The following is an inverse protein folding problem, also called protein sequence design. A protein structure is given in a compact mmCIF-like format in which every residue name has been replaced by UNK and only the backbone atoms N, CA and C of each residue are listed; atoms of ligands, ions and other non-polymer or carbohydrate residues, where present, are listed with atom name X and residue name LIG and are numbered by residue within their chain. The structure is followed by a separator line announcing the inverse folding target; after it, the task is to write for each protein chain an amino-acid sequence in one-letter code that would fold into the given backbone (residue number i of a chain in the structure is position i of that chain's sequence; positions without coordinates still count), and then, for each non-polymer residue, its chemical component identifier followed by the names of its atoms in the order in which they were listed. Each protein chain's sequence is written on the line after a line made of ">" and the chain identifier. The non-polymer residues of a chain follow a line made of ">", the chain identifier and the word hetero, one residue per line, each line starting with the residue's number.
data_IF_844441897076
#
_entry.id   IF_844441897076
#
_cell.length_a   1.000
_cell.length_b   1.000
_cell.length_c   1.000
_cell.angle_alpha   90.00
_cell.angle_beta   90.00
_cell.angle_gamma   90.00
#
_symmetry.space_group_name_H-M   'P 1'
#
loop_
_entity.id
_entity.type
_entity.pdbx_description
1 polymer ?
#
# COMPACT_ATOMS: atom_id res chain seq x y z
N UNK A 1 24.48 24.18 -48.70
CA UNK A 1 24.64 22.54 -48.62
C UNK A 1 25.94 22.32 -47.46
N UNK A 2 25.89 22.35 -45.94
CA UNK A 2 24.54 21.46 -45.01
C UNK A 2 24.68 21.42 -43.90
N UNK A 3 24.19 22.22 -42.99
CA UNK A 3 24.10 22.34 -41.66
C UNK A 3 23.29 21.14 -41.31
N UNK A 4 24.03 19.86 -40.54
CA UNK A 4 23.15 18.77 -39.96
C UNK A 4 23.04 19.11 -38.49
N UNK A 5 22.40 20.16 -38.28
CA UNK A 5 21.56 20.13 -36.77
C UNK A 5 21.09 18.93 -36.29
N UNK A 6 21.84 17.71 -35.89
CA UNK A 6 21.26 16.64 -34.97
C UNK A 6 20.75 17.30 -33.40
N UNK A 7 19.48 17.72 -33.06
CA UNK A 7 19.33 18.29 -31.74
C UNK A 7 19.20 16.54 -31.07
N UNK A 8 20.33 16.80 -30.25
CA UNK A 8 20.42 15.81 -29.29
C UNK A 8 19.13 15.35 -28.43
N UNK A 9 17.97 14.73 -28.70
CA UNK A 9 16.97 14.97 -27.76
C UNK A 9 17.41 14.13 -27.04
N UNK A 10 18.57 14.20 -25.56
CA UNK A 10 18.50 13.35 -24.83
C UNK A 10 17.19 13.45 -23.76
N UNK A 11 16.07 12.45 -24.52
CA UNK A 11 14.89 12.01 -23.37
C UNK A 11 15.71 11.51 -22.40
N UNK A 12 15.51 12.00 -21.23
CA UNK A 12 15.75 11.51 -19.78
C UNK A 12 14.74 10.51 -20.08
N UNK A 13 14.59 9.20 -20.63
CA UNK A 13 13.97 7.87 -20.26
C UNK A 13 15.18 7.98 -18.81
N UNK A 14 13.91 7.99 -17.85
CA UNK A 14 14.48 8.31 -16.16
C UNK A 14 14.22 6.54 -16.19
N UNK A 15 14.86 5.88 -16.32
CA UNK A 15 15.00 3.99 -15.98
C UNK A 15 15.09 3.88 -14.91
N UNK A 16 13.84 4.34 -14.09
CA UNK A 16 13.87 4.02 -12.96
C UNK A 16 13.73 2.78 -12.75
N UNK A 17 14.27 1.51 -12.59
CA UNK A 17 13.98 0.02 -12.41
C UNK A 17 12.92 -0.16 -11.74
N UNK A 18 12.69 0.78 -10.63
CA UNK A 18 11.80 0.74 -9.68
C UNK A 18 10.59 1.15 -9.77
N UNK A 19 10.02 1.81 -11.43
CA UNK A 19 8.51 1.98 -11.58
C UNK A 19 8.27 1.06 -11.80
N UNK A 20 7.99 0.02 -12.67
CA UNK A 20 6.97 -0.50 -12.85
C UNK A 20 6.72 -1.47 -11.77
N UNK A 21 8.09 -1.80 -10.97
CA UNK A 21 7.49 -2.51 -9.19
C UNK A 21 6.86 -1.45 -8.11
N UNK A 22 6.91 -0.24 -8.58
CA UNK A 22 6.01 0.76 -7.72
C UNK A 22 4.63 0.93 -8.38
N UNK A 23 4.15 1.08 -9.92
CA UNK A 23 3.39 0.54 -10.35
C UNK A 23 2.97 -0.55 -10.03
N UNK A 24 2.93 -1.27 -9.70
CA UNK A 24 2.49 -2.79 -9.41
C UNK A 24 2.26 -2.75 -8.21
N UNK A 25 3.31 -2.23 -6.92
CA UNK A 25 2.31 -2.03 -5.68
C UNK A 25 1.02 -1.22 -6.01
N UNK A 26 1.21 -0.04 -6.44
CA UNK A 26 0.24 0.86 -6.75
C UNK A 26 -1.17 0.33 -6.80
N UNK A 27 -1.66 -0.39 -8.05
CA UNK A 27 -1.93 -1.35 -8.28
C UNK A 27 -2.63 -2.68 -7.22
N UNK A 28 -1.87 -2.98 -6.70
CA UNK A 28 -1.62 -3.80 -5.65
C UNK A 28 -2.73 -3.43 -4.31
N UNK A 29 -2.23 -2.43 -3.93
CA UNK A 29 -2.95 -0.93 -3.42
C UNK A 29 -3.96 -1.27 -3.54
N UNK A 30 -4.59 -0.76 -4.74
CA UNK A 30 -5.97 -0.22 -4.99
C UNK A 30 -6.65 -1.84 -4.95
N UNK A 31 -6.37 -2.70 -5.61
CA UNK A 31 -7.10 -3.92 -4.96
C UNK A 31 -7.44 -4.88 -3.40
N UNK A 32 -6.37 -4.19 -2.73
CA UNK A 32 -6.12 -4.24 -1.39
C UNK A 32 -7.27 -3.29 -0.89
N UNK A 33 -7.53 -1.89 -1.27
CA UNK A 33 -8.07 -1.00 -0.61
C UNK A 33 -9.51 -1.86 -1.14
N UNK A 34 -9.99 -2.29 -1.73
CA UNK A 34 -11.38 -2.78 -1.52
C UNK A 34 -11.55 -3.55 -1.28
N UNK A 35 -10.69 -4.37 -0.65
CA UNK A 35 -10.77 -5.68 0.78
C UNK A 35 -10.92 -5.15 1.38
N UNK A 36 -10.19 -4.16 1.99
CA UNK A 36 -10.37 -3.45 3.07
C UNK A 36 -11.50 -2.46 3.57
N UNK A 37 -11.92 -1.85 2.56
CA UNK A 37 -13.30 -1.23 2.99
C UNK A 37 -14.33 -2.31 2.97
N UNK A 38 -14.56 -3.29 2.22
CA UNK A 38 -15.24 -4.43 2.42
C UNK A 38 -15.45 -4.97 4.04
N UNK A 39 -14.12 -5.18 4.24
CA UNK A 39 -14.47 -5.40 5.83
C UNK A 39 -14.79 -4.47 6.92
N UNK A 40 -14.29 -3.36 6.24
CA UNK A 40 -14.91 -2.05 7.31
C UNK A 40 -16.54 -2.07 6.95
N UNK A 41 -16.96 -2.17 5.90
CA UNK A 41 -18.14 -1.89 5.69
C UNK A 41 -19.41 -2.82 6.28
N UNK A 42 -18.89 -3.98 6.08
CA UNK A 42 -19.18 -5.38 6.39
C UNK A 42 -20.09 -5.33 7.96
N UNK A 43 -19.30 -4.93 8.80
CA UNK A 43 -19.68 -4.63 10.40
C UNK A 43 -19.64 -5.61 11.04
N UNK A 44 -19.44 -7.02 9.94
CA UNK A 44 -19.20 -7.97 10.98
C UNK A 44 -17.76 -8.32 11.72
N UNK A 45 -17.88 -8.43 13.29
CA UNK A 45 -16.68 -9.02 14.03
C UNK A 45 -15.80 -9.44 13.37
N UNK A 46 -14.56 -8.49 13.15
CA UNK A 46 -13.43 -8.65 12.50
C UNK A 46 -12.99 -10.00 12.62
N UNK A 47 -12.53 -10.45 11.85
CA UNK A 47 -11.90 -12.28 12.09
C UNK A 47 -10.49 -12.17 13.09
N UNK A 48 -10.73 -13.01 14.13
CA UNK A 48 -9.82 -12.77 15.12
C UNK A 48 -8.46 -13.84 15.44
N UNK A 49 -7.41 -13.48 15.11
CA UNK A 49 -6.03 -14.54 15.25
C UNK A 49 -5.33 -14.92 13.89
N UNK A 50 -4.32 -15.05 14.13
CA UNK A 50 -3.29 -15.51 12.90
C UNK A 50 -3.75 -16.06 11.65
N UNK A 51 -4.65 -16.57 11.66
CA UNK A 51 -5.34 -16.81 9.74
C UNK A 51 -6.41 -15.33 9.78
N UNK A 52 -6.20 -14.70 10.31
CA UNK A 52 -7.10 -13.04 9.81
C UNK A 52 -6.74 -12.92 8.36
N UNK A 53 -7.55 -12.49 7.20
CA UNK A 53 -7.30 -11.53 5.89
C UNK A 53 -6.60 -10.63 6.20
N UNK A 54 -6.99 -9.76 6.76
CA UNK A 54 -6.58 -8.53 7.30
C UNK A 54 -4.93 -8.40 7.92
N UNK A 55 -4.79 -9.45 8.83
CA UNK A 55 -3.78 -9.55 9.30
C UNK A 55 -2.49 -9.54 7.87
N UNK A 56 -2.96 -10.69 6.94
CA UNK A 56 -1.87 -11.11 5.91
C UNK A 56 -1.83 -9.84 4.82
N UNK A 57 -3.00 -9.23 4.93
CA UNK A 57 -3.18 -7.81 3.83
C UNK A 57 -2.14 -6.82 4.58
N UNK A 58 -2.40 -6.02 5.68
CA UNK A 58 -1.25 -5.64 6.43
C UNK A 58 -0.22 -6.04 6.22
N UNK A 59 0.77 -7.40 6.73
CA UNK A 59 1.77 -7.96 6.90
C UNK A 59 2.79 -7.50 5.25
N UNK A 60 1.59 -8.03 4.11
CA UNK A 60 2.15 -7.57 2.97
C UNK A 60 1.99 -5.97 2.63
N UNK A 61 1.31 -5.82 2.91
CA UNK A 61 1.52 -3.70 2.31
C UNK A 61 2.77 -3.28 3.08
N UNK A 62 3.17 -3.62 4.86
CA UNK A 62 3.95 -3.33 5.19
C UNK A 62 5.46 -3.94 4.64
N UNK A 63 5.48 -5.18 4.58
CA UNK A 63 6.99 -5.81 3.75
C UNK A 63 7.09 -5.06 2.27
N UNK A 64 5.88 -4.53 1.55
CA UNK A 64 5.67 -3.92 0.17
C UNK A 64 6.43 -2.60 0.09
N UNK A 65 5.85 -1.96 1.06
CA UNK A 65 5.80 -0.38 1.04
C UNK A 65 7.54 -0.45 1.14
N UNK A 66 7.31 -0.98 2.32
CA UNK A 66 9.26 -0.37 2.97
C UNK A 66 10.14 -0.66 2.17
N UNK A 67 9.78 -1.77 0.74
CA UNK A 67 11.00 -1.85 -0.20
C UNK A 67 10.45 -1.30 -1.39
N UNK A 68 9.36 -0.53 -1.81
CA UNK A 68 9.19 0.00 -2.60
C UNK A 68 9.05 1.78 -2.53
N UNK A 69 9.40 2.39 -1.61
CA UNK A 69 9.15 3.65 -0.97
C UNK A 69 7.81 4.28 -0.40
N UNK A 70 7.29 3.58 0.00
CA UNK A 70 5.65 3.59 0.80
C UNK A 70 5.67 3.85 2.30
N UNK A 71 7.14 4.31 2.96
CA UNK A 71 7.14 4.27 4.21
C UNK A 71 5.98 4.58 5.09
N UNK A 72 5.35 5.49 4.86
CA UNK A 72 3.82 5.80 5.35
C UNK A 72 3.29 5.01 5.07
N UNK A 73 2.71 4.02 4.39
CA UNK A 73 1.64 3.06 4.17
C UNK A 73 2.13 1.59 4.94
N UNK A 74 3.44 1.60 4.94
CA UNK A 74 4.34 0.33 5.67
C UNK A 74 3.76 0.27 7.10
N UNK A 75 4.03 1.76 7.79
CA UNK A 75 4.28 2.19 8.79
C UNK A 75 2.95 1.81 9.37
N UNK A 76 1.58 2.59 9.13
CA UNK A 76 0.41 2.06 9.12
C UNK A 76 0.15 0.68 9.11
N UNK A 77 0.52 -0.35 7.79
CA UNK A 77 0.13 -1.72 7.97
C UNK A 77 0.90 -2.47 9.06
N UNK A 78 1.71 -1.78 9.29
CA UNK A 78 2.75 -2.89 10.36
C UNK A 78 1.84 -2.55 11.75
N UNK A 79 1.77 -1.57 12.12
CA UNK A 79 0.75 -1.04 13.18
C UNK A 79 -0.40 -1.92 13.17
N UNK A 80 -1.40 -1.95 12.53
CA UNK A 80 -2.38 -2.81 12.00
C UNK A 80 -2.46 -4.24 12.15
N UNK A 81 -1.09 -4.93 11.67
CA UNK A 81 -0.88 -6.09 11.83
C UNK A 81 -0.48 -6.24 13.65
N UNK A 82 0.40 -5.56 13.89
CA UNK A 82 0.87 -5.82 15.59
C UNK A 82 -0.30 -5.75 16.40
N UNK A 83 -1.52 -4.91 16.30
CA UNK A 83 -2.70 -4.69 16.85
C UNK A 83 -3.84 -6.04 16.72
N UNK A 84 -3.51 -6.61 15.59
CA UNK A 84 -4.11 -7.66 15.20
C UNK A 84 -3.66 -9.08 15.72
N UNK A 85 -2.12 -8.96 16.16
CA UNK A 85 -1.51 -10.26 16.58
C UNK A 85 -1.06 -10.31 18.22
N UNK A 86 -1.07 -9.12 18.92
CA UNK A 86 -1.11 -8.81 20.21
C UNK A 86 -2.17 -8.90 21.09
N UNK A 87 -2.99 -7.86 21.09
CA UNK A 87 -4.35 -7.52 20.99
C UNK A 87 -5.69 -7.22 20.50
N UNK A 88 -5.99 -7.69 19.94
CA UNK A 88 -7.49 -6.60 18.69
C UNK A 88 -8.39 -6.52 19.67
N UNK A 89 -8.28 -4.84 20.39
CA UNK A 89 -9.11 -4.06 20.39
C UNK A 89 -9.43 -3.43 19.54
N UNK A 90 -10.57 -3.89 18.91
CA UNK A 90 -11.87 -3.95 18.12
C UNK A 90 -11.83 -2.56 17.43
N UNK A 91 -11.80 -1.38 18.36
CA UNK A 91 -11.93 -0.11 17.93
C UNK A 91 -10.76 0.49 17.81
N UNK A 92 -9.52 0.11 18.26
CA UNK A 92 -8.09 -0.11 17.96
C UNK A 92 -7.88 -0.61 16.44
N UNK A 93 -7.92 -1.66 16.33
CA UNK A 93 -7.98 -2.44 14.68
C UNK A 93 -9.11 -1.38 13.88
N UNK A 94 -10.22 -1.03 14.17
CA UNK A 94 -11.13 -0.63 13.30
C UNK A 94 -10.44 0.91 12.72
N UNK A 95 -9.87 1.90 13.96
CA UNK A 95 -9.02 2.56 13.88
C UNK A 95 -7.72 2.79 13.15
N UNK A 96 -6.96 1.86 13.34
CA UNK A 96 -5.89 1.31 12.37
C UNK A 96 -6.41 1.38 10.70
N UNK A 97 -7.18 0.36 10.46
CA UNK A 97 -7.99 0.11 9.50
C UNK A 97 -8.28 1.05 9.09
N UNK A 98 -9.15 2.22 8.94
CA UNK A 98 -9.21 3.21 8.79
C UNK A 98 -8.32 4.60 8.26
N UNK A 99 -7.49 4.49 9.12
CA UNK A 99 -6.23 4.77 8.76
C UNK A 99 -5.06 4.70 8.41
N UNK A 100 -5.34 3.01 7.59
CA UNK A 100 -4.41 2.60 6.59
C UNK A 100 -5.18 2.93 5.27
N UNK A 101 -6.60 2.80 5.20
CA UNK A 101 -7.44 3.07 4.02
C UNK A 101 -7.39 4.13 3.62
N UNK A 102 -7.05 5.55 4.05
CA UNK A 102 -7.16 6.93 3.87
C UNK A 102 -5.29 6.85 3.11
N UNK A 103 -4.74 6.72 4.06
CA UNK A 103 -3.40 6.85 3.86
C UNK A 103 -3.32 5.99 2.31
N UNK A 104 -3.54 4.76 2.04
CA UNK A 104 -3.31 4.26 0.77
C UNK A 104 -4.47 4.95 -0.43
N UNK A 105 -5.67 5.38 -0.46
CA UNK A 105 -6.61 6.50 -0.67
C UNK A 105 -5.79 7.20 -1.35
N UNK A 106 -5.00 8.33 -0.34
CA UNK A 106 -4.19 9.68 -0.56
C UNK A 106 -2.54 9.26 -1.34
N UNK A 107 -1.99 8.10 -1.11
CA UNK A 107 -0.96 8.30 -2.30
C UNK A 107 -1.72 7.18 -3.43
N UNK A 108 -2.77 7.31 -4.03
CA UNK A 108 -3.47 6.57 -5.64
C UNK A 108 -3.94 7.76 -6.07
N UNK A 109 -4.28 8.95 -4.91
CA UNK A 109 -4.89 10.60 -5.78
C UNK A 109 -3.42 11.10 -6.46
#
# INVERSE_FOLDING_TARGET
>A
MNTFDIPLEHHPISNDPFAPLRQRFLARCADQLGQLKAIACEGDPLPRGAGDPLARIAHSLAGAAGTFGFPDIGARASALETLLSEQPNEAAVQAALDALIAEIEQTLK
#
